data_IF_713155958054
#
_entry.id   IF_713155958054
#
_cell.length_a   1.000
_cell.length_b   1.000
_cell.length_c   1.000
_cell.angle_alpha   90.00
_cell.angle_beta   90.00
_cell.angle_gamma   90.00
#
_symmetry.space_group_name_H-M   'P 1'
#
loop_
_entity.id
_entity.type
_entity.pdbx_description
1 polymer ?
#
# COMPACT_ATOMS: atom_id res chain seq x y z
N UNK A 1 -20.60 7.97 -15.68
CA UNK A 1 -19.91 8.05 -14.30
C UNK A 1 -20.13 6.80 -13.31
N UNK A 2 -18.75 6.62 -12.77
CA UNK A 2 -18.63 5.73 -11.88
C UNK A 2 -19.34 6.00 -10.35
N UNK A 3 -20.16 4.90 -10.33
CA UNK A 3 -20.82 5.18 -8.62
C UNK A 3 -20.11 5.53 -7.89
N UNK A 4 -20.14 6.47 -6.92
CA UNK A 4 -19.54 6.95 -5.91
C UNK A 4 -19.18 6.11 -4.92
N UNK A 5 -18.89 4.60 -5.36
CA UNK A 5 -19.22 3.19 -4.20
C UNK A 5 -17.43 2.94 -3.99
N UNK A 6 -16.26 3.84 -4.10
CA UNK A 6 -15.10 3.27 -4.02
C UNK A 6 -14.96 2.63 -2.70
N UNK A 7 -14.17 1.39 -2.51
CA UNK A 7 -14.18 0.97 -1.21
C UNK A 7 -12.76 0.72 -1.33
N UNK A 8 -12.34 1.26 0.11
CA UNK A 8 -11.30 0.97 -0.01
C UNK A 8 -10.68 -0.73 0.82
N UNK A 9 -9.86 -1.32 0.38
CA UNK A 9 -9.42 -2.90 0.42
C UNK A 9 -8.14 -3.01 0.83
N UNK A 10 -7.24 -2.47 0.89
CA UNK A 10 -5.94 -2.44 1.06
C UNK A 10 -5.44 -1.08 1.67
N UNK A 11 -4.31 -1.09 2.63
CA UNK A 11 -3.37 -0.08 2.99
C UNK A 11 -2.09 -0.78 3.15
N UNK A 12 -0.86 0.06 3.02
CA UNK A 12 0.37 -0.63 3.43
C UNK A 12 1.64 0.32 3.24
N UNK A 13 2.18 0.26 3.75
CA UNK A 13 3.43 1.09 4.54
C UNK A 13 4.66 0.45 4.43
N UNK A 14 5.56 0.64 3.79
CA UNK A 14 7.08 -0.53 3.36
C UNK A 14 7.96 1.18 3.49
N UNK A 15 8.60 0.82 4.68
CA UNK A 15 10.04 1.33 5.28
C UNK A 15 11.06 0.68 4.91
N UNK A 16 12.34 0.94 3.90
CA UNK A 16 13.45 0.36 4.29
C UNK A 16 14.87 1.05 4.36
N UNK A 17 15.42 0.60 6.01
CA UNK A 17 15.84 0.94 6.51
C UNK A 17 17.61 1.02 6.49
N UNK A 18 18.46 1.40 6.53
CA UNK A 18 19.80 1.17 6.39
C UNK A 18 20.62 2.07 7.58
N UNK A 19 21.66 1.88 7.84
CA UNK A 19 22.22 0.48 8.61
C UNK A 19 21.01 -0.22 9.21
N UNK A 20 20.61 -1.69 9.07
CA UNK A 20 20.13 -2.53 9.22
C UNK A 20 20.80 -3.96 10.34
N UNK A 21 20.56 -4.00 11.73
CA UNK A 21 21.01 -5.35 11.95
C UNK A 21 20.07 -6.43 12.52
N UNK A 22 21.00 -7.63 11.82
CA UNK A 22 19.94 -8.72 12.92
C UNK A 22 19.59 -8.45 14.15
N UNK A 23 17.50 -8.66 14.42
CA UNK A 23 17.28 -8.14 15.77
C UNK A 23 17.79 -9.27 16.28
N UNK A 24 18.08 -9.29 17.84
CA UNK A 24 18.40 -10.12 19.35
C UNK A 24 17.24 -10.94 19.42
N UNK A 25 16.86 -12.05 20.33
CA UNK A 25 15.86 -12.46 20.82
C UNK A 25 14.89 -11.73 21.73
N UNK A 26 15.45 -10.91 22.47
CA UNK A 26 15.05 -9.51 23.65
C UNK A 26 14.50 -8.18 22.79
N UNK A 27 15.23 -8.28 21.81
CA UNK A 27 14.38 -7.17 20.69
C UNK A 27 13.29 -7.16 20.26
N UNK A 28 13.43 -8.77 19.52
CA UNK A 28 11.93 -8.98 19.15
C UNK A 28 10.62 -9.55 20.28
N UNK A 29 10.70 -9.82 21.45
CA UNK A 29 10.25 -9.52 22.15
C UNK A 29 9.63 -8.40 22.80
N UNK A 30 10.47 -7.62 23.07
CA UNK A 30 10.34 -6.31 23.40
C UNK A 30 9.08 -5.70 22.03
N UNK A 31 9.57 -5.59 21.02
CA UNK A 31 8.94 -5.16 19.95
C UNK A 31 7.13 -5.63 20.09
N UNK A 32 7.38 -6.96 20.36
CA UNK A 32 5.73 -7.58 20.46
C UNK A 32 4.82 -7.50 21.30
N UNK A 33 5.72 -6.87 22.65
CA UNK A 33 4.93 -6.50 23.77
C UNK A 33 4.99 -5.08 23.68
N UNK A 34 5.77 -4.09 23.16
CA UNK A 34 4.84 -2.95 23.10
C UNK A 34 4.05 -3.00 22.03
N UNK A 35 3.82 -3.51 21.07
CA UNK A 35 2.60 -3.92 20.24
C UNK A 35 1.70 -3.67 20.88
N UNK A 36 1.52 -4.98 22.27
CA UNK A 36 0.24 -5.70 22.49
C UNK A 36 -0.08 -4.47 23.12
N UNK A 37 0.57 -3.68 23.62
CA UNK A 37 0.19 -2.49 24.70
C UNK A 37 -0.44 -1.53 24.19
N UNK A 38 -0.05 -1.34 22.27
CA UNK A 38 -1.07 -0.55 21.55
C UNK A 38 -2.33 -1.57 21.52
N UNK A 39 -2.25 -2.40 21.34
CA UNK A 39 -3.41 -3.50 21.46
C UNK A 39 -3.49 -4.34 20.19
N UNK A 40 -2.52 -4.29 19.44
CA UNK A 40 -2.22 -5.25 18.48
C UNK A 40 -1.23 -6.36 19.47
N UNK A 41 -2.48 -7.10 19.15
CA UNK A 41 -2.27 -8.63 20.02
C UNK A 41 -1.86 -9.69 19.01
N UNK A 42 -0.78 -10.55 19.37
CA UNK A 42 -0.63 -11.31 18.08
C UNK A 42 -1.36 -12.24 18.16
N UNK A 43 -2.34 -12.67 17.08
CA UNK A 43 -3.03 -14.00 16.65
C UNK A 43 -1.79 -15.07 16.04
N UNK A 44 -1.39 -14.56 15.25
CA UNK A 44 -0.28 -15.33 14.64
C UNK A 44 0.97 -14.54 14.53
N UNK A 45 2.12 -15.20 14.76
CA UNK A 45 4.00 -14.95 14.65
C UNK A 45 4.68 -15.60 13.72
N UNK A 46 5.43 -14.78 12.85
CA UNK A 46 5.78 -15.37 11.79
C UNK A 46 7.56 -14.62 12.19
N UNK A 47 8.23 -15.98 12.53
CA UNK A 47 9.56 -16.05 12.23
C UNK A 47 10.15 -15.16 10.82
N UNK A 48 11.30 -14.21 10.70
CA UNK A 48 11.54 -13.79 9.42
C UNK A 48 12.76 -13.57 9.78
N UNK A 49 13.52 -13.75 8.52
CA UNK A 49 15.40 -13.74 8.68
C UNK A 49 15.53 -12.10 9.22
N UNK A 50 16.35 -12.23 10.44
CA UNK A 50 16.90 -11.16 10.75
C UNK A 50 15.96 -9.88 11.76
N UNK A 51 14.46 -10.85 12.02
CA UNK A 51 13.21 -9.99 12.25
C UNK A 51 12.17 -11.02 12.85
N UNK A 52 10.86 -10.38 12.71
CA UNK A 52 9.77 -10.72 13.34
C UNK A 52 8.79 -10.34 12.79
N UNK A 53 7.58 -11.12 12.44
CA UNK A 53 5.90 -10.58 12.02
C UNK A 53 5.09 -11.21 12.62
N UNK A 54 4.15 -10.14 13.23
CA UNK A 54 2.89 -10.18 13.59
C UNK A 54 1.38 -9.49 12.67
N UNK A 55 0.41 -11.00 12.79
CA UNK A 55 -0.62 -10.79 12.71
C UNK A 55 -1.54 -10.44 13.56
N UNK A 56 -2.39 -9.55 13.78
CA UNK A 56 -3.35 -9.09 14.66
C UNK A 56 -4.81 -8.91 13.92
N UNK A 57 -5.78 -8.77 14.89
CA UNK A 57 -7.37 -8.32 14.72
C UNK A 57 -7.51 -7.01 15.84
N UNK A 58 -7.65 -5.70 15.01
CA UNK A 58 -7.94 -4.67 15.90
C UNK A 58 -8.92 -3.52 15.50
N UNK A 59 -10.21 -3.68 15.99
CA UNK A 59 -11.51 -3.35 15.91
C UNK A 59 -12.12 -3.21 14.65
N UNK A 60 -11.90 -4.96 14.60
CA UNK A 60 -12.37 -5.66 13.24
C UNK A 60 -11.71 -5.80 12.05
N UNK A 61 -10.74 -5.01 11.92
CA UNK A 61 -9.89 -5.20 10.98
C UNK A 61 -8.72 -6.17 11.31
N UNK A 62 -7.79 -6.77 10.00
CA UNK A 62 -6.46 -7.15 10.28
C UNK A 62 -5.22 -6.05 10.20
N UNK A 63 -4.20 -6.18 11.53
CA UNK A 63 -3.40 -5.67 10.57
C UNK A 63 -2.66 -6.58 11.16
N UNK A 64 -0.86 -6.26 9.88
CA UNK A 64 0.37 -7.10 9.53
C UNK A 64 1.59 -6.06 10.23
N UNK A 65 2.22 -6.31 11.05
CA UNK A 65 3.36 -5.23 11.02
C UNK A 65 4.56 -6.44 11.21
N UNK A 66 5.35 -6.53 10.27
CA UNK A 66 6.89 -7.18 9.86
C UNK A 66 8.06 -6.00 9.63
N UNK A 67 8.91 -6.87 10.54
CA UNK A 67 10.40 -6.12 10.57
C UNK A 67 10.85 -7.42 10.03
N UNK A 68 12.01 -7.57 9.47
CA UNK A 68 13.01 -8.35 8.90
C UNK A 68 14.27 -7.63 7.76
N UNK A 69 15.25 -8.29 8.05
CA UNK A 69 16.29 -8.09 7.20
C UNK A 69 16.12 -8.76 4.97
N UNK A 70 16.42 -7.60 4.01
CA UNK A 70 16.33 -7.52 3.14
C UNK A 70 17.61 -8.10 2.44
N UNK A 71 18.86 -7.69 3.23
CA UNK A 71 19.96 -7.58 2.83
C UNK A 71 21.14 -7.51 4.24
N UNK A 72 22.50 -8.05 3.23
CA UNK A 72 23.28 -7.88 4.34
C UNK A 72 23.04 -6.67 5.96
N UNK A 73 22.75 -5.43 5.06
CA UNK A 73 22.71 -3.91 5.73
C UNK A 73 21.61 -2.98 5.72
N UNK A 74 20.48 -3.48 4.67
CA UNK A 74 18.97 -3.49 4.64
C UNK A 74 18.06 -4.71 5.77
N UNK A 75 16.97 -3.56 6.11
CA UNK A 75 15.77 -4.39 6.34
C UNK A 75 14.68 -3.51 5.70
N UNK A 76 13.37 -4.26 6.50
CA UNK A 76 12.14 -3.48 6.20
C UNK A 76 11.60 -3.21 7.43
N UNK A 77 10.55 -2.66 7.75
CA UNK A 77 9.56 -2.36 8.36
C UNK A 77 7.93 -2.26 7.41
N UNK A 78 7.19 -3.20 7.32
CA UNK A 78 5.61 -3.34 6.96
C UNK A 78 5.19 -3.15 7.82
N UNK A 79 4.07 -2.46 7.27
CA UNK A 79 2.55 -2.19 8.28
C UNK A 79 1.57 -2.13 6.92
N UNK A 80 0.63 -3.10 7.37
CA UNK A 80 -0.30 -3.34 6.35
C UNK A 80 -1.81 -3.44 6.93
N UNK A 81 -2.17 -2.61 6.28
CA UNK A 81 -4.38 -3.48 6.41
C UNK A 81 -4.89 -4.05 5.59
N UNK A 82 -4.65 -5.26 5.12
CA UNK A 82 -5.30 -6.22 3.82
C UNK A 82 -6.52 -6.51 3.61
N UNK A 83 -7.19 -5.92 4.60
CA UNK A 83 -9.01 -6.18 4.71
C UNK A 83 -9.70 -5.05 5.32
N UNK A 84 -10.50 -4.22 4.50
CA UNK A 84 -11.76 -3.71 4.93
C UNK A 84 -11.18 -2.61 6.05
N UNK A 85 -9.71 -2.13 5.51
CA UNK A 85 -8.86 -0.98 6.42
C UNK A 85 -9.60 0.67 6.60
N UNK A 86 -9.49 0.73 7.81
CA UNK A 86 -10.35 1.99 8.24
C UNK A 86 -8.81 3.08 8.14
N UNK A 87 -8.81 4.29 7.31
CA UNK A 87 -7.65 4.97 6.98
C UNK A 87 -7.64 6.03 8.23
N UNK A 88 -8.16 6.27 8.71
CA UNK A 88 -7.74 6.98 10.57
C UNK A 88 -7.32 6.40 11.27
N UNK A 89 -7.36 5.03 11.07
CA UNK A 89 -7.15 3.73 12.19
C UNK A 89 -5.45 3.29 11.92
N UNK A 90 -5.49 3.37 10.58
CA UNK A 90 -4.22 2.85 10.19
C UNK A 90 -3.31 3.92 10.19
N UNK A 91 -3.38 5.50 9.94
CA UNK A 91 -2.44 6.46 10.16
C UNK A 91 -1.80 6.21 11.69
N UNK A 92 -3.15 6.33 12.40
CA UNK A 92 -2.22 6.20 13.85
C UNK A 92 -1.54 4.90 14.15
N UNK A 93 -2.31 3.72 14.04
CA UNK A 93 -1.36 2.19 13.85
C UNK A 93 0.21 2.92 13.51
N UNK A 94 -0.06 2.46 12.48
CA UNK A 94 1.11 3.01 11.93
C UNK A 94 2.43 3.85 12.52
N UNK A 95 1.50 5.05 12.83
CA UNK A 95 2.70 5.96 13.37
C UNK A 95 2.99 5.40 15.17
N UNK A 96 2.31 5.03 15.82
CA UNK A 96 2.60 4.25 16.81
C UNK A 96 3.51 2.75 16.88
N UNK A 97 3.50 2.27 15.40
CA UNK A 97 4.37 1.11 14.88
C UNK A 97 5.37 1.47 14.52
N UNK A 98 5.68 3.18 14.37
CA UNK A 98 6.88 3.76 13.92
C UNK A 98 7.52 4.17 15.11
N UNK A 99 7.09 4.56 16.10
CA UNK A 99 7.79 5.11 17.40
C UNK A 99 8.35 3.80 18.07
N UNK A 100 7.61 2.77 18.14
CA UNK A 100 7.66 1.51 18.80
C UNK A 100 8.93 1.06 18.28
N UNK A 101 9.38 1.38 16.97
CA UNK A 101 10.75 0.56 16.17
C UNK A 101 11.51 1.68 16.04
N UNK A 102 11.37 3.07 16.01
CA UNK A 102 12.20 3.77 16.83
C UNK A 102 13.00 3.65 18.36
N UNK A 103 12.53 3.63 18.94
CA UNK A 103 12.19 3.36 20.47
C UNK A 103 13.23 2.06 20.95
N UNK A 104 12.71 1.17 20.10
CA UNK A 104 13.88 -0.55 20.72
C UNK A 104 15.03 -0.47 19.23
N UNK A 105 15.35 -0.11 18.32
CA UNK A 105 15.97 -0.43 17.11
C UNK A 105 17.04 0.81 16.73
N UNK A 106 16.77 2.31 16.62
CA UNK A 106 17.54 2.90 16.52
C UNK A 106 18.76 3.59 17.40
N UNK A 107 18.94 2.76 18.64
CA UNK A 107 20.00 2.97 19.38
C UNK A 107 21.05 1.51 19.20
N UNK A 108 22.38 2.08 19.06
CA UNK A 108 23.23 3.43 19.39
C UNK A 108 23.54 3.96 17.62
N UNK A 109 22.94 3.40 16.74
CA UNK A 109 23.75 4.02 15.03
C UNK A 109 22.35 5.04 14.60
N UNK A 110 22.76 6.27 14.13
CA UNK A 110 21.72 6.57 13.07
C UNK A 110 21.44 5.81 12.10
N UNK A 111 19.76 5.55 11.35
CA UNK A 111 19.49 4.67 10.74
C UNK A 111 19.14 5.80 9.44
N UNK A 112 18.34 5.25 8.14
CA UNK A 112 17.90 6.28 7.38
C UNK A 112 17.13 5.68 6.50
N UNK A 113 15.96 6.06 6.68
CA UNK A 113 14.92 5.51 5.96
C UNK A 113 15.90 5.72 4.23
N UNK A 114 16.40 4.89 3.87
CA UNK A 114 16.80 4.55 2.47
C UNK A 114 15.63 4.57 1.29
N UNK A 115 14.13 4.15 1.71
CA UNK A 115 12.98 4.14 0.90
C UNK A 115 11.63 4.41 1.99
N UNK A 116 10.59 5.08 1.15
CA UNK A 116 9.61 4.85 1.65
C UNK A 116 8.58 4.19 0.56
N UNK A 117 7.63 3.42 1.24
CA UNK A 117 6.69 3.08 0.36
C UNK A 117 5.21 2.99 1.06
N UNK A 118 4.53 3.73 -0.12
CA UNK A 118 2.73 3.39 0.58
C UNK A 118 2.57 2.98 -0.59
N UNK A 119 1.49 2.12 -0.40
CA UNK A 119 0.32 1.94 -1.27
C UNK A 119 -0.89 2.36 -0.60
N UNK A 120 -2.22 2.07 -1.85
CA UNK A 120 -3.99 2.29 -1.61
C UNK A 120 -4.30 1.32 -2.49
N UNK A 121 -5.11 0.35 -2.21
CA UNK A 121 -5.99 -0.56 -3.16
C UNK A 121 -7.61 -0.23 -3.27
N UNK A 122 -8.59 0.35 -4.07
CA UNK A 122 -10.03 0.84 -4.06
C UNK A 122 -10.46 -0.04 -4.81
N UNK A 123 -12.17 -0.18 -4.70
CA UNK A 123 -12.92 -1.39 -5.87
C UNK A 123 -13.97 0.15 -5.85
N UNK A 124 -13.89 0.04 -7.43
CA UNK A 124 -14.59 0.77 -7.77
C UNK A 124 -16.23 -0.07 -8.57
N UNK A 125 -17.38 0.54 -8.14
CA UNK A 125 -18.38 -0.62 -8.86
C UNK A 125 -18.24 0.25 -10.25
N UNK A 126 -18.73 -0.34 -11.24
CA UNK A 126 -18.90 -0.31 -12.62
C UNK A 126 -20.14 0.67 -12.57
N UNK A 127 -20.35 1.48 -13.68
CA UNK A 127 -22.08 2.49 -14.02
C UNK A 127 -22.56 1.58 -14.48
N UNK A 128 -23.78 1.86 -14.77
CA UNK A 128 -25.35 1.14 -15.45
C UNK A 128 -24.85 1.37 -17.10
N UNK A 129 -24.26 2.40 -17.55
CA UNK A 129 -23.67 2.11 -19.08
C UNK A 129 -22.52 1.46 -19.39
N UNK A 130 -21.78 1.05 -18.75
CA UNK A 130 -20.91 0.18 -18.34
C UNK A 130 -20.66 -1.00 -17.50
N UNK A 131 -21.65 -1.79 -17.80
CA UNK A 131 -21.70 -2.90 -16.47
C UNK A 131 -20.66 -3.98 -15.96
N UNK A 132 -19.54 -3.86 -17.44
CA UNK A 132 -18.50 -4.95 -17.65
C UNK A 132 -17.02 -4.03 -17.21
N UNK A 133 -16.31 -3.97 -16.03
CA UNK A 133 -14.87 -3.37 -16.15
C UNK A 133 -13.92 -3.10 -17.07
N UNK A 134 -13.76 -4.68 -17.78
CA UNK A 134 -13.06 -4.54 -19.02
C UNK A 134 -13.49 -3.68 -20.26
N UNK A 135 -14.52 -4.00 -20.20
CA UNK A 135 -15.64 -3.08 -21.31
C UNK A 135 -15.43 -1.64 -21.03
N UNK A 136 -15.69 -0.82 -19.97
CA UNK A 136 -15.43 0.61 -20.01
C UNK A 136 -13.95 0.71 -20.02
N UNK A 137 -12.57 0.09 -19.28
CA UNK A 137 -11.45 0.46 -19.73
C UNK A 137 -11.59 0.41 -21.19
N UNK A 138 -11.72 -0.43 -22.16
CA UNK A 138 -11.01 -0.75 -23.11
C UNK A 138 -12.14 0.41 -24.28
N UNK A 139 -13.43 0.40 -24.31
CA UNK A 139 -14.40 1.63 -24.61
C UNK A 139 -13.80 3.00 -24.35
N UNK A 140 -14.45 2.77 -22.78
CA UNK A 140 -14.88 3.96 -22.44
C UNK A 140 -13.08 4.87 -22.41
N UNK A 141 -12.43 4.08 -21.85
CA UNK A 141 -10.93 4.89 -21.50
C UNK A 141 -10.26 4.47 -22.58
N UNK A 142 -9.92 4.12 -23.30
CA UNK A 142 -9.20 3.66 -24.23
C UNK A 142 -10.17 4.55 -26.37
N UNK A 143 -11.29 4.40 -25.86
CA UNK A 143 -11.96 4.64 -26.76
C UNK A 143 -11.88 3.62 -28.33
N UNK A 144 -11.66 2.35 -27.72
CA UNK A 144 -11.25 1.28 -28.55
C UNK A 144 -12.70 0.10 -28.94
N UNK A 145 -12.91 0.20 -30.36
CA UNK A 145 -14.15 -0.63 -30.95
C UNK A 145 -13.70 -2.39 -30.05
N UNK A 146 -14.78 -2.93 -29.95
CA UNK A 146 -14.89 -4.55 -29.46
C UNK A 146 -14.42 -5.39 -30.53
N UNK A 147 -14.41 -5.00 -31.68
CA UNK A 147 -14.32 -5.93 -33.05
C UNK A 147 -12.57 -6.14 -33.02
N UNK A 148 -11.97 -4.79 -32.50
CA UNK A 148 -10.26 -5.08 -32.56
C UNK A 148 -9.45 -5.86 -31.29
N UNK A 149 -10.56 -6.35 -30.69
CA UNK A 149 -10.30 -7.61 -29.84
C UNK A 149 -10.59 -8.96 -30.41
N UNK A 150 -11.32 -8.72 -31.57
CA UNK A 150 -11.54 -10.32 -32.75
C UNK A 150 -10.17 -11.20 -33.17
N UNK A 151 -9.33 -10.45 -32.97
CA UNK A 151 -7.49 -10.54 -33.43
C UNK A 151 -7.43 -11.98 -32.35
N UNK A 152 -7.49 -11.82 -31.03
CA UNK A 152 -7.11 -12.53 -29.87
C UNK A 152 -7.98 -14.43 -30.15
N UNK A 153 -9.00 -14.34 -30.99
CA UNK A 153 -9.69 -15.70 -31.35
C UNK A 153 -10.21 -15.87 -29.92
N UNK A 154 -10.75 -15.04 -28.88
CA UNK A 154 -10.99 -15.78 -27.58
C UNK A 154 -11.60 -14.69 -26.78
N UNK A 155 -12.77 -14.73 -26.29
CA UNK A 155 -13.56 -13.91 -25.12
C UNK A 155 -12.36 -13.32 -24.08
N UNK A 156 -12.24 -12.18 -23.79
CA UNK A 156 -11.46 -11.19 -23.11
C UNK A 156 -12.27 -11.44 -21.48
N UNK A 157 -11.61 -11.98 -20.28
CA UNK A 157 -11.75 -11.85 -19.17
C UNK A 157 -12.04 -10.50 -18.36
N UNK A 158 -10.74 -10.45 -18.82
CA UNK A 158 -10.38 -8.91 -18.16
C UNK A 158 -8.77 -8.51 -18.72
N UNK A 159 -8.74 -7.16 -17.95
CA UNK A 159 -7.58 -6.08 -18.77
C UNK A 159 -7.07 -5.02 -18.05
N UNK A 160 -6.32 -3.94 -18.48
CA UNK A 160 -6.11 -2.81 -17.83
C UNK A 160 -5.17 -2.00 -18.05
N UNK A 161 -4.55 -0.97 -17.43
CA UNK A 161 -3.87 0.21 -17.60
C UNK A 161 -2.91 -0.02 -16.81
N UNK A 162 -1.58 0.47 -16.83
CA UNK A 162 -0.51 0.63 -15.98
C UNK A 162 0.34 1.64 -16.28
N UNK A 163 0.12 2.63 -15.84
CA UNK A 163 1.66 4.22 -15.76
C UNK A 163 2.08 4.27 -14.38
N UNK A 164 2.82 4.35 -14.68
CA UNK A 164 4.35 4.60 -14.09
C UNK A 164 5.25 6.12 -14.60
N UNK A 165 4.89 6.93 -13.29
CA UNK A 165 5.59 8.22 -13.64
C UNK A 165 6.67 8.55 -12.66
N UNK A 166 7.67 7.79 -13.08
CA UNK A 166 9.15 8.40 -12.65
C UNK A 166 8.94 10.03 -11.80
N UNK A 167 10.10 9.57 -10.82
CA UNK A 167 10.38 10.68 -10.15
C UNK A 167 10.86 12.30 -11.41
N UNK A 168 10.65 13.47 -10.98
CA UNK A 168 11.02 14.72 -12.01
C UNK A 168 12.01 15.46 -10.55
N UNK A 169 12.84 16.48 -10.66
CA UNK A 169 13.18 17.41 -9.84
C UNK A 169 12.33 17.96 -9.18
N UNK A 170 11.31 18.39 -8.98
CA UNK A 170 10.20 19.22 -8.84
C UNK A 170 9.36 18.02 -7.46
N UNK A 171 9.27 16.62 -8.08
CA UNK A 171 8.67 16.08 -7.38
C UNK A 171 9.25 14.77 -7.55
N UNK A 172 10.04 14.28 -6.34
CA UNK A 172 10.84 13.08 -5.96
C UNK A 172 10.38 12.10 -5.92
N UNK A 173 9.46 11.31 -6.54
CA UNK A 173 8.05 10.46 -6.05
C UNK A 173 8.35 10.01 -7.05
N UNK A 174 8.67 8.69 -7.39
CA UNK A 174 7.81 7.23 -8.35
C UNK A 174 6.61 6.94 -8.33
N UNK A 175 5.45 7.52 -8.94
CA UNK A 175 4.15 6.88 -8.83
C UNK A 175 3.93 5.96 -9.82
N UNK A 176 3.31 4.72 -9.68
CA UNK A 176 2.30 3.87 -10.30
C UNK A 176 1.17 3.84 -9.80
N UNK A 177 0.20 3.92 -10.90
CA UNK A 177 -1.33 3.51 -10.94
C UNK A 177 -1.83 2.02 -12.06
N UNK A 178 -2.56 1.47 -11.48
CA UNK A 178 -2.84 0.14 -12.07
C UNK A 178 -4.34 0.58 -11.37
N UNK A 179 -5.20 0.35 -13.32
CA UNK A 179 -6.40 0.53 -12.96
C UNK A 179 -7.15 -0.98 -13.51
N UNK A 180 -7.17 -1.96 -13.38
CA UNK A 180 -7.92 -3.39 -14.05
C UNK A 180 -9.24 -3.87 -13.38
N UNK A 181 -9.64 -4.69 -14.33
CA UNK A 181 -10.91 -5.72 -14.18
C UNK A 181 -10.23 -6.14 -13.40
N UNK A 182 -11.70 -6.34 -11.99
CA UNK A 182 -11.62 -7.56 -11.08
C UNK A 182 -12.06 -8.61 -11.51
N UNK A 183 -11.20 -9.66 -11.56
CA UNK A 183 -11.04 -10.76 -12.27
C UNK A 183 -12.04 -11.81 -11.41
N UNK A 184 -12.56 -11.51 -10.22
CA UNK A 184 -12.99 -12.24 -9.54
C UNK A 184 -14.98 -11.75 -9.71
N UNK A 185 -14.60 -10.55 -9.90
CA UNK A 185 -15.96 -9.71 -10.05
C UNK A 185 -16.11 -8.37 -11.15
N UNK A 186 -16.76 -9.07 -12.25
CA UNK A 186 -16.27 -8.17 -13.97
C UNK A 186 -16.83 -6.84 -13.51
N UNK A 187 -17.72 -6.93 -12.66
CA UNK A 187 -18.67 -5.06 -11.90
C UNK A 187 -17.92 -4.39 -11.43
N UNK A 188 -16.65 -5.02 -11.51
CA UNK A 188 -15.63 -3.90 -10.46
C UNK A 188 -15.05 -4.12 -11.03
N UNK A 189 -14.06 -2.24 -11.28
CA UNK A 189 -12.49 -1.49 -10.67
C UNK A 189 -11.73 -1.92 -9.87
N UNK A 190 -10.45 -2.54 -9.80
CA UNK A 190 -9.37 -2.98 -9.04
C UNK A 190 -8.36 -1.39 -9.30
N UNK A 191 -8.15 -0.65 -8.36
CA UNK A 191 -7.42 -0.01 -8.64
C UNK A 191 -6.36 0.45 -7.39
N UNK A 192 -4.97 0.65 -8.12
CA UNK A 192 -3.76 0.48 -6.77
C UNK A 192 -3.35 1.79 -7.56
N UNK A 193 -3.07 2.57 -6.15
CA UNK A 193 -1.90 3.59 -6.48
C UNK A 193 -0.32 3.27 -5.77
N UNK A 194 0.71 3.57 -5.76
CA UNK A 194 1.81 3.04 -5.02
C UNK A 194 3.03 4.62 -5.18
N UNK A 195 2.81 5.10 -4.65
CA UNK A 195 4.17 6.14 -4.15
C UNK A 195 5.48 5.43 -3.65
N UNK A 196 6.65 5.77 -3.87
CA UNK A 196 7.61 5.45 -3.51
C UNK A 196 8.90 6.93 -3.01
N UNK A 197 9.26 7.48 -2.08
CA UNK A 197 9.45 8.20 -1.66
C UNK A 197 11.45 7.52 -1.74
N UNK A 198 12.32 8.12 -2.29
CA UNK A 198 12.85 7.54 -3.58
C UNK A 198 14.67 8.31 -2.43
N UNK A 199 14.32 10.10 -1.57
CA UNK A 199 15.23 10.53 -1.01
C UNK A 199 15.50 9.74 0.58
N UNK A 200 16.90 9.64 0.66
CA UNK A 200 16.99 9.56 2.08
C UNK A 200 16.86 10.10 2.99
N UNK A 201 16.13 9.58 4.14
CA UNK A 201 15.91 10.66 5.40
C UNK A 201 16.07 9.91 6.69
N UNK A 202 16.41 10.77 7.60
CA UNK A 202 17.04 10.29 8.64
C UNK A 202 16.25 9.36 9.39
N UNK A 203 16.46 8.70 10.08
CA UNK A 203 15.38 8.23 11.29
C UNK A 203 15.21 8.96 11.95
N UNK A 204 14.45 9.91 12.34
CA UNK A 204 14.02 10.87 13.19
C UNK A 204 13.08 10.57 14.32
N UNK A 205 12.58 11.44 15.00
CA UNK A 205 11.27 10.88 15.76
C UNK A 205 10.36 10.84 15.58
N UNK A 206 9.82 11.19 14.10
CA UNK A 206 8.37 10.29 13.64
C UNK A 206 8.33 9.64 12.43
N UNK A 207 7.49 9.08 12.43
CA UNK A 207 7.41 8.27 11.23
C UNK A 207 5.79 8.77 10.47
N UNK A 208 6.05 9.23 9.09
CA UNK A 208 4.69 10.69 8.42
C UNK A 208 3.85 9.50 8.27
N UNK A 209 3.48 8.44 8.52
CA UNK A 209 2.38 7.49 7.92
C UNK A 209 1.12 8.07 7.93
N UNK A 210 0.66 9.09 8.36
CA UNK A 210 -1.04 9.89 8.45
C UNK A 210 -0.10 11.02 6.57
N UNK A 211 0.74 11.16 6.94
CA UNK A 211 1.30 12.45 5.64
C UNK A 211 1.37 11.40 4.57
N UNK A 212 2.08 10.34 4.43
CA UNK A 212 2.55 9.46 3.33
C UNK A 212 1.08 9.28 2.28
N UNK A 213 -0.27 8.47 3.75
CA UNK A 213 -1.12 7.78 3.33
C UNK A 213 -1.93 8.99 2.69
N UNK A 214 -2.19 10.32 2.98
CA UNK A 214 -3.19 11.40 3.09
C UNK A 214 -2.59 11.66 1.48
N UNK A 215 -1.15 11.67 1.15
CA UNK A 215 -0.69 11.75 -0.25
C UNK A 215 -1.41 10.82 -1.41
N UNK A 216 -1.26 10.14 -0.78
CA UNK A 216 -1.67 8.90 -1.99
C UNK A 216 -3.11 8.39 -2.13
N UNK A 217 -4.13 8.79 -0.93
CA UNK A 217 -5.62 8.66 -1.35
C UNK A 217 -5.72 9.91 -2.13
N UNK A 218 -5.57 11.48 -1.38
CA UNK A 218 -5.40 12.57 -2.27
C UNK A 218 -5.29 12.39 -4.04
N UNK A 219 -3.92 11.69 -4.15
CA UNK A 219 -3.66 11.23 -5.64
C UNK A 219 -4.85 10.51 -6.25
N UNK A 220 -5.32 9.42 -5.73
CA UNK A 220 -6.45 8.62 -6.26
C UNK A 220 -8.01 9.73 -6.40
N UNK A 221 -8.08 9.85 -5.48
CA UNK A 221 -9.19 10.81 -5.92
C UNK A 221 -9.27 12.35 -6.69
N UNK A 222 -8.13 12.75 -6.55
CA UNK A 222 -7.90 14.10 -7.27
C UNK A 222 -7.47 13.61 -8.89
N UNK A 223 -6.72 12.53 -9.53
CA UNK A 223 -6.16 12.54 -10.58
C UNK A 223 -6.56 11.20 -11.14
N UNK A 224 -6.69 10.22 -10.24
CA UNK A 224 -7.25 8.23 -10.90
C UNK A 224 -8.31 8.80 -10.61
N UNK A 225 -9.51 9.37 -9.78
CA UNK A 225 -10.90 9.56 -10.31
C UNK A 225 -11.23 10.08 -11.59
N UNK A 226 -10.54 11.06 -11.59
CA UNK A 226 -10.92 12.30 -12.50
C UNK A 226 -10.50 11.38 -13.84
N UNK A 227 -9.11 11.18 -13.53
CA UNK A 227 -9.08 10.05 -15.18
C UNK A 227 -10.18 9.17 -15.51
N UNK A 228 -10.84 8.58 -14.66
CA UNK A 228 -11.55 7.14 -14.66
C UNK A 228 -13.27 8.33 -15.24
N UNK A 229 -13.54 9.61 -14.25
CA UNK A 229 -14.54 10.17 -14.71
C UNK A 229 -14.63 11.04 -16.17
N UNK A 230 -13.26 11.01 -16.50
CA UNK A 230 -13.37 12.32 -17.56
C UNK A 230 -13.73 11.43 -19.03
N UNK A 231 -14.23 12.05 -20.07
CA UNK A 231 -15.36 11.51 -21.05
C UNK A 231 -16.64 11.18 -21.07
#
# INVERSE_FOLDING_TARGET
MLVNTARVIHIGLNYVIAPKRPLTVDEKLAFQKELSMIGLEAEKTAKKEGGVGIKASYEGTTVIVETFMNSPNTGQLLILMPENPNSVLFSKIAEAVGEIYIRIFTDPKPQVFAQKDGSIRKLYSCSPEYPHAFQYIWEKMLGKSPEELSVLGKPILGGGLRFVMPPTPNEPIETQVKIESFIQDPKLLWVEATMKWLQPEEVGTNFPAGELYARLNDFIDKNVAKLMSAQ
#
